data_IF_465058648061
#
_entry.id   IF_465058648061
#
_cell.length_a   1.000
_cell.length_b   1.000
_cell.length_c   1.000
_cell.angle_alpha   90.00
_cell.angle_beta   90.00
_cell.angle_gamma   90.00
#
_symmetry.space_group_name_H-M   'P 1'
#
loop_
_entity.id
_entity.type
_entity.pdbx_description
1 polymer ?
#
# COMPACT_ATOMS: atom_id res chain seq x y z
N UNK A 1 -26.22 -19.40 -24.65
CA UNK A 1 -25.80 -18.93 -23.55
C UNK A 1 -24.80 -17.58 -24.30
N UNK A 2 -24.89 -16.22 -23.98
CA UNK A 2 -23.73 -15.13 -23.87
C UNK A 2 -23.00 -15.30 -22.77
N UNK A 3 -22.45 -15.62 -22.51
CA UNK A 3 -21.58 -15.48 -21.68
C UNK A 3 -20.74 -14.19 -21.50
N UNK A 4 -21.42 -13.07 -21.34
CA UNK A 4 -20.80 -12.04 -20.98
C UNK A 4 -20.60 -12.07 -19.61
N UNK A 5 -19.33 -11.10 -18.94
CA UNK A 5 -19.37 -11.53 -17.91
C UNK A 5 -20.39 -10.36 -17.14
N UNK A 6 -20.90 -9.68 -17.99
CA UNK A 6 -21.73 -8.54 -17.72
C UNK A 6 -23.21 -8.99 -17.47
N UNK A 7 -23.76 -10.12 -17.70
CA UNK A 7 -24.98 -10.69 -17.05
C UNK A 7 -25.62 -10.48 -15.77
N UNK A 8 -26.55 -9.97 -15.87
CA UNK A 8 -27.51 -9.75 -14.73
C UNK A 8 -27.16 -10.93 -13.72
N UNK A 9 -27.98 -11.79 -14.22
CA UNK A 9 -28.48 -13.32 -13.85
C UNK A 9 -26.70 -14.02 -12.85
N UNK A 10 -25.95 -13.35 -13.16
CA UNK A 10 -24.31 -14.11 -12.65
C UNK A 10 -24.18 -12.90 -11.06
N UNK A 11 -24.92 -11.52 -11.73
CA UNK A 11 -24.37 -10.68 -10.18
C UNK A 11 -25.00 -9.63 -9.35
N UNK A 12 -26.71 -10.41 -9.83
CA UNK A 12 -27.74 -9.53 -9.34
C UNK A 12 -28.74 -10.68 -8.99
N UNK A 13 -29.75 -10.45 -7.70
CA UNK A 13 -30.21 -11.37 -7.73
C UNK A 13 -31.87 -11.63 -8.31
N UNK A 14 -32.60 -12.85 -8.50
CA UNK A 14 -33.39 -13.28 -9.37
C UNK A 14 -34.29 -11.74 -9.05
N UNK A 15 -34.73 -11.29 -10.59
CA UNK A 15 -35.47 -10.21 -11.34
C UNK A 15 -35.31 -8.60 -10.74
N UNK A 16 -33.79 -9.01 -10.80
CA UNK A 16 -32.91 -7.40 -10.75
C UNK A 16 -32.36 -7.09 -11.99
N UNK A 17 -31.90 -6.03 -12.78
CA UNK A 17 -31.18 -5.79 -13.91
C UNK A 17 -30.97 -4.77 -13.88
N UNK A 18 -29.56 -4.41 -14.19
CA UNK A 18 -28.54 -3.00 -14.19
C UNK A 18 -29.57 -1.77 -14.84
N UNK A 19 -30.65 -1.79 -15.29
CA UNK A 19 -31.51 -0.81 -15.43
C UNK A 19 -32.70 -0.30 -14.48
N UNK A 20 -32.67 -0.88 -13.15
CA UNK A 20 -33.30 -0.49 -12.01
C UNK A 20 -32.48 0.14 -11.35
N UNK A 21 -30.93 0.02 -11.49
CA UNK A 21 -30.13 1.33 -10.71
C UNK A 21 -29.92 2.65 -11.60
N UNK A 22 -30.01 2.42 -12.53
CA UNK A 22 -30.57 3.78 -13.54
C UNK A 22 -31.84 4.29 -13.08
N UNK A 23 -33.00 3.65 -12.54
CA UNK A 23 -34.30 4.18 -12.00
C UNK A 23 -34.39 4.79 -10.62
N UNK A 24 -33.69 4.19 -9.67
CA UNK A 24 -32.98 5.06 -8.59
C UNK A 24 -32.41 5.86 -8.65
N UNK A 25 -31.08 6.36 -10.06
CA UNK A 25 -30.22 7.12 -9.52
C UNK A 25 -31.50 8.46 -10.53
N UNK A 26 -32.26 8.14 -10.98
CA UNK A 26 -33.22 9.45 -11.26
C UNK A 26 -34.10 9.73 -9.81
N UNK A 27 -34.08 8.66 -9.03
CA UNK A 27 -34.73 9.62 -7.45
C UNK A 27 -33.76 9.98 -6.56
N UNK A 28 -32.87 10.48 -6.93
CA UNK A 28 -31.47 11.38 -6.33
C UNK A 28 -31.13 10.44 -5.31
N UNK A 29 -30.68 9.02 -5.50
CA UNK A 29 -30.21 8.21 -5.02
C UNK A 29 -28.60 8.36 -5.20
N UNK A 30 -27.85 8.70 -4.79
CA UNK A 30 -26.73 8.41 -5.05
C UNK A 30 -25.48 7.23 -5.35
N UNK A 31 -25.51 6.42 -6.40
CA UNK A 31 -24.85 5.18 -6.69
C UNK A 31 -23.46 5.16 -7.15
N UNK A 32 -22.76 3.85 -6.52
CA UNK A 32 -21.20 3.96 -6.89
C UNK A 32 -21.24 3.64 -8.80
N UNK A 33 -20.67 4.36 -8.98
CA UNK A 33 -20.11 4.43 -10.66
C UNK A 33 -19.02 4.09 -10.65
N UNK A 34 -18.87 3.74 -12.03
CA UNK A 34 -17.05 3.28 -12.82
C UNK A 34 -15.96 4.32 -12.69
N UNK A 35 -17.39 5.58 -13.27
CA UNK A 35 -16.40 6.58 -13.89
C UNK A 35 -16.15 7.77 -12.58
N UNK A 36 -16.05 7.34 -11.18
CA UNK A 36 -15.37 7.73 -9.67
C UNK A 36 -14.59 7.27 -9.60
N UNK A 37 -14.10 5.79 -10.46
CA UNK A 37 -12.91 5.38 -10.08
C UNK A 37 -11.85 6.24 -10.66
N UNK A 38 -12.14 6.96 -11.70
CA UNK A 38 -11.07 8.07 -12.74
C UNK A 38 -10.18 8.80 -11.59
N UNK A 39 -11.13 9.83 -10.63
CA UNK A 39 -11.07 10.44 -10.20
C UNK A 39 -9.90 9.76 -8.88
N UNK A 40 -9.40 8.80 -8.61
CA UNK A 40 -8.87 7.75 -7.69
C UNK A 40 -6.92 8.02 -8.12
N UNK A 41 -7.07 8.42 -9.93
CA UNK A 41 -5.51 8.55 -9.92
C UNK A 41 -5.12 9.78 -9.78
N UNK A 42 -6.06 11.28 -9.82
CA UNK A 42 -5.34 12.08 -9.38
C UNK A 42 -5.40 12.75 -8.25
N UNK A 43 -5.55 11.93 -7.05
CA UNK A 43 -6.43 11.74 -5.63
C UNK A 43 -5.03 10.47 -5.13
N UNK A 44 -4.40 9.91 -6.00
CA UNK A 44 -3.23 8.90 -5.91
C UNK A 44 -1.90 9.59 -6.02
N UNK A 45 -1.89 10.84 -6.90
CA UNK A 45 -0.89 12.13 -7.24
C UNK A 45 -0.83 12.64 -5.91
N UNK A 46 -2.07 13.11 -5.40
CA UNK A 46 -1.59 14.24 -4.29
C UNK A 46 -1.45 13.47 -2.89
N UNK A 47 -2.08 12.23 -2.94
CA UNK A 47 -1.29 11.30 -1.62
C UNK A 47 -0.29 10.79 -1.66
N UNK A 48 0.86 11.10 -3.06
CA UNK A 48 1.92 10.75 -2.88
C UNK A 48 2.82 12.25 -3.08
N UNK A 49 2.23 13.30 -2.71
CA UNK A 49 3.16 14.65 -2.88
C UNK A 49 2.67 14.33 -1.40
N UNK A 50 1.82 14.55 -0.61
CA UNK A 50 1.39 14.47 0.30
C UNK A 50 2.45 13.38 1.52
N UNK A 51 2.93 12.11 0.89
CA UNK A 51 4.07 11.35 1.26
C UNK A 51 5.35 12.31 1.30
N UNK A 52 5.76 12.65 -0.05
CA UNK A 52 6.68 13.39 -0.32
C UNK A 52 7.00 14.23 1.10
N UNK A 53 6.32 15.05 0.66
CA UNK A 53 5.90 16.56 2.34
C UNK A 53 6.49 15.48 3.29
N UNK A 54 5.85 14.85 3.75
CA UNK A 54 5.12 14.31 5.03
C UNK A 54 7.05 13.35 5.10
N UNK A 55 7.52 12.55 4.30
CA UNK A 55 9.13 12.28 4.87
C UNK A 55 9.61 13.64 4.97
N UNK A 56 9.63 14.41 4.41
CA UNK A 56 10.79 15.81 4.34
C UNK A 56 10.58 15.96 5.35
N UNK A 57 9.79 16.40 6.34
CA UNK A 57 8.77 17.86 7.13
C UNK A 57 9.28 17.33 8.21
N UNK A 58 8.27 15.60 8.33
CA UNK A 58 8.32 15.24 9.52
C UNK A 58 8.98 13.70 9.81
N UNK A 59 9.01 12.80 9.03
CA UNK A 59 9.46 11.65 9.19
C UNK A 59 11.10 11.75 9.33
N UNK A 60 12.15 12.65 8.42
CA UNK A 60 13.40 12.98 8.55
C UNK A 60 13.61 13.41 9.56
N UNK A 61 13.43 14.58 10.26
CA UNK A 61 13.72 15.33 11.16
C UNK A 61 13.53 13.99 12.81
N UNK A 62 12.25 13.56 12.45
CA UNK A 62 11.99 13.27 13.46
C UNK A 62 13.18 11.80 13.49
N UNK A 63 13.24 10.98 12.36
CA UNK A 63 14.12 10.10 12.56
C UNK A 63 16.03 10.57 13.16
N UNK A 64 16.29 11.63 12.48
CA UNK A 64 17.16 12.11 13.02
C UNK A 64 17.54 12.41 14.57
N UNK A 65 16.07 13.30 15.15
CA UNK A 65 16.28 13.16 16.27
C UNK A 65 15.79 11.81 17.25
N UNK A 66 16.01 10.54 16.48
CA UNK A 66 16.13 9.28 17.29
C UNK A 66 17.26 8.74 16.64
N UNK A 67 18.39 9.23 16.35
CA UNK A 67 19.72 9.30 15.99
C UNK A 67 19.72 7.90 14.89
N UNK A 68 19.06 7.69 13.85
CA UNK A 68 18.76 7.26 12.98
C UNK A 68 19.65 8.07 11.84
N UNK A 69 21.07 7.75 11.66
CA UNK A 69 21.63 8.45 10.64
C UNK A 69 21.93 7.43 9.45
N UNK A 70 21.86 8.47 8.14
CA UNK A 70 22.65 7.62 6.87
C UNK A 70 24.14 7.97 6.71
N UNK A 71 24.03 6.32 6.84
CA UNK A 71 25.39 6.01 6.40
C UNK A 71 25.86 6.20 5.15
N UNK A 72 24.72 6.14 4.26
CA UNK A 72 24.81 5.85 3.08
C UNK A 72 25.25 7.19 1.90
N UNK A 73 25.64 8.19 2.68
CA UNK A 73 26.33 9.43 2.02
C UNK A 73 28.07 9.23 2.59
N UNK A 74 28.14 8.84 3.67
CA UNK A 74 29.44 8.78 3.98
C UNK A 74 30.22 7.46 3.35
N UNK A 75 30.00 6.29 3.22
CA UNK A 75 29.76 5.60 2.51
C UNK A 75 30.37 5.43 0.55
N UNK A 76 29.06 5.98 -0.71
CA UNK A 76 29.56 7.28 -1.08
C UNK A 76 30.37 7.64 -1.57
N UNK A 77 31.02 8.69 -0.55
CA UNK A 77 32.10 9.33 -0.30
C UNK A 77 33.23 8.39 -0.28
N UNK A 78 33.38 7.81 0.62
CA UNK A 78 34.30 6.57 0.86
C UNK A 78 34.50 5.92 -0.35
N UNK A 79 33.63 5.03 -0.39
CA UNK A 79 34.02 4.02 -2.11
C UNK A 79 34.50 5.07 -3.34
N UNK A 80 33.93 6.64 -3.59
CA UNK A 80 34.38 6.96 -4.38
C UNK A 80 35.96 7.51 -4.17
N UNK A 81 36.47 7.33 -3.07
CA UNK A 81 37.70 7.54 -2.85
C UNK A 81 38.72 6.25 -3.55
N UNK A 82 38.01 5.40 -2.58
CA UNK A 82 38.43 3.79 -2.14
C UNK A 82 38.48 3.48 -4.64
N UNK A 83 37.69 3.63 -5.11
CA UNK A 83 37.35 2.99 -6.63
C UNK A 83 38.20 3.93 -7.04
N UNK A 84 38.84 5.25 -7.12
CA UNK A 84 39.52 5.92 -7.95
C UNK A 84 40.82 5.51 -7.47
N UNK A 85 41.59 4.96 -6.23
CA UNK A 85 42.74 4.01 -5.76
C UNK A 85 42.62 2.91 -6.04
N UNK A 86 41.86 2.11 -6.57
CA UNK A 86 41.79 0.55 -6.49
C UNK A 86 41.54 0.26 -7.89
N UNK A 87 41.74 1.12 -9.08
CA UNK A 87 41.14 0.87 -10.39
C UNK A 87 42.00 -0.32 -11.52
N UNK A 88 43.02 -1.20 -10.52
CA UNK A 88 43.83 -2.22 -11.24
C UNK A 88 43.11 -3.61 -10.24
N UNK A 89 42.34 -3.91 -9.81
CA UNK A 89 42.35 -5.15 -8.91
C UNK A 89 40.42 -5.23 -8.13
N UNK A 90 40.23 -6.43 -8.90
CA UNK A 90 38.98 -7.16 -8.64
C UNK A 90 37.23 -7.36 -8.93
N UNK A 91 37.19 -8.13 -9.66
CA UNK A 91 35.92 -7.83 -10.13
C UNK A 91 34.89 -8.58 -9.40
N UNK A 92 35.15 -9.60 -8.32
CA UNK A 92 34.54 -10.19 -6.98
C UNK A 92 33.85 -9.03 -5.83
N UNK A 93 35.07 -7.76 -5.86
CA UNK A 93 34.75 -6.84 -5.12
C UNK A 93 33.59 -5.78 -5.86
N UNK A 94 33.37 -5.74 -7.36
CA UNK A 94 32.14 -5.04 -7.70
C UNK A 94 30.63 -5.75 -7.31
N UNK A 95 30.71 -7.12 -7.32
CA UNK A 95 29.11 -7.53 -6.94
C UNK A 95 28.89 -7.00 -5.37
N UNK A 96 29.72 -7.38 -4.70
CA UNK A 96 29.76 -7.25 -2.82
C UNK A 96 29.48 -5.41 -2.73
N UNK A 97 30.60 -4.79 -3.14
CA UNK A 97 30.11 -3.27 -3.26
C UNK A 97 28.91 -3.13 -4.49
N UNK A 98 28.32 -3.14 -5.31
CA UNK A 98 26.89 -2.94 -6.18
C UNK A 98 25.74 -3.82 -5.20
N UNK A 99 25.89 -4.79 -4.08
CA UNK A 99 24.94 -4.73 -3.03
C UNK A 99 25.16 -3.98 -2.34
N UNK A 100 26.06 -3.77 -1.28
CA UNK A 100 26.13 -2.63 -0.74
C UNK A 100 25.71 -1.14 -1.18
N UNK A 101 25.68 -1.09 -2.61
CA UNK A 101 25.20 0.56 -2.57
C UNK A 101 23.41 0.55 -3.10
N UNK A 102 22.68 -0.80 -3.23
CA UNK A 102 21.31 -1.24 -3.53
C UNK A 102 20.82 -1.14 -2.06
N UNK A 103 21.49 -1.11 -0.81
CA UNK A 103 20.87 -1.25 0.11
C UNK A 103 19.87 0.31 0.38
N UNK A 104 18.75 0.48 1.09
CA UNK A 104 17.94 1.44 1.35
C UNK A 104 18.27 2.10 2.56
N UNK A 105 18.71 3.53 2.85
CA UNK A 105 18.87 4.01 4.07
C UNK A 105 17.86 3.94 4.61
N UNK A 106 18.28 3.64 6.38
CA UNK A 106 17.65 3.98 7.29
C UNK A 106 16.57 4.47 7.20
N UNK A 107 17.43 5.48 7.24
CA UNK A 107 16.34 6.73 7.43
C UNK A 107 15.36 6.94 6.34
N UNK A 108 15.52 6.27 5.30
CA UNK A 108 14.14 6.14 4.25
C UNK A 108 13.56 5.21 4.36
N UNK A 109 14.03 3.89 5.11
CA UNK A 109 13.34 2.72 5.83
C UNK A 109 12.27 3.15 6.84
N UNK A 110 12.88 3.89 7.62
CA UNK A 110 12.13 4.71 8.58
C UNK A 110 11.16 5.74 8.32
N UNK A 111 11.37 6.55 7.49
CA UNK A 111 10.48 7.51 7.08
C UNK A 111 9.32 6.54 6.29
N UNK A 112 9.43 5.46 5.30
CA UNK A 112 8.56 4.88 4.40
C UNK A 112 7.23 4.33 5.36
N UNK A 113 7.97 3.88 6.53
CA UNK A 113 7.39 3.40 7.64
C UNK A 113 6.55 4.01 8.14
N UNK A 114 7.24 4.72 8.73
CA UNK A 114 6.43 6.40 9.89
C UNK A 114 5.29 7.09 8.64
N UNK A 115 5.18 7.16 7.36
CA UNK A 115 4.14 7.27 6.77
C UNK A 115 3.37 6.29 6.74
N UNK A 116 3.61 5.28 5.93
CA UNK A 116 2.55 3.78 6.30
C UNK A 116 1.77 3.84 7.55
N UNK A 117 2.50 3.60 8.70
CA UNK A 117 1.55 3.33 10.05
C UNK A 117 0.82 4.76 9.95
N UNK A 118 1.13 6.10 9.81
CA UNK A 118 0.23 7.02 9.62
C UNK A 118 -0.63 7.31 9.16
N UNK A 119 -0.90 6.84 7.50
CA UNK A 119 -1.72 6.62 6.92
C UNK A 119 -2.69 5.47 7.58
N UNK A 120 -2.19 4.55 7.72
CA UNK A 120 -3.10 3.03 8.33
C UNK A 120 -3.81 3.82 9.12
N UNK A 121 -3.10 3.69 10.41
CA UNK A 121 -4.34 4.52 11.59
C UNK A 121 -5.19 5.42 11.39
N UNK A 122 -4.49 6.45 10.47
CA UNK A 122 -5.28 7.74 9.93
C UNK A 122 -6.73 7.10 9.63
N UNK A 123 -6.89 6.51 8.47
CA UNK A 123 -7.56 5.56 7.53
C UNK A 123 -8.44 4.63 8.61
N UNK A 124 -8.23 4.09 9.59
CA UNK A 124 -8.36 2.62 10.02
C UNK A 124 -9.25 3.37 11.19
N UNK A 125 -8.92 4.56 11.91
CA UNK A 125 -9.65 5.50 13.00
C UNK A 125 -10.64 5.98 11.91
N UNK A 126 -10.55 6.79 10.98
CA UNK A 126 -11.71 7.46 10.27
C UNK A 126 -12.46 6.32 10.12
N UNK A 127 -12.14 4.90 9.70
CA UNK A 127 -13.09 3.87 8.91
C UNK A 127 -14.29 3.31 10.47
N UNK A 128 -13.44 3.33 11.63
CA UNK A 128 -14.45 3.33 12.72
C UNK A 128 -15.22 4.43 13.24
N UNK A 129 -14.78 5.55 12.85
CA UNK A 129 -15.50 6.86 13.07
C UNK A 129 -17.17 7.13 12.09
N UNK A 130 -16.73 6.46 11.22
CA UNK A 130 -17.48 6.62 10.08
C UNK A 130 -18.62 5.34 10.33
N UNK A 131 -18.25 3.80 10.22
CA UNK A 131 -18.90 3.00 10.70
C UNK A 131 -20.05 2.79 12.13
N UNK A 132 -19.05 2.96 13.27
CA UNK A 132 -19.88 3.12 13.97
C UNK A 132 -21.52 3.49 14.28
N UNK A 133 -21.53 4.43 13.38
CA UNK A 133 -22.92 4.50 13.41
C UNK A 133 -24.01 4.07 12.11
N UNK A 134 -23.74 3.35 11.55
CA UNK A 134 -23.66 2.38 10.31
C UNK A 134 -24.48 0.94 10.90
N UNK A 135 -25.53 0.68 11.27
CA UNK A 135 -26.41 -0.72 11.34
C UNK A 135 -25.73 -1.91 11.25
N UNK A 136 -24.54 -1.98 9.88
CA UNK A 136 -24.48 -3.14 9.65
C UNK A 136 -22.92 -3.78 9.92
N UNK A 137 -22.27 -2.31 11.04
CA UNK A 137 -21.45 -2.57 11.65
C UNK A 137 -21.37 -3.54 12.56
N UNK A 138 -22.76 -3.56 13.58
CA UNK A 138 -23.34 -4.16 14.50
C UNK A 138 -24.03 -5.60 14.04
N UNK A 139 -24.25 -5.40 13.00
CA UNK A 139 -25.34 -6.87 12.24
C UNK A 139 -25.08 -6.86 11.04
N UNK A 140 -24.38 -8.10 10.56
CA UNK A 140 -23.79 -8.24 9.22
C UNK A 140 -25.09 -8.65 8.24
N UNK A 141 -26.45 -8.97 8.64
CA UNK A 141 -27.34 -9.20 7.98
C UNK A 141 -27.72 -7.95 7.38
N UNK A 142 -27.13 -6.81 7.40
CA UNK A 142 -27.74 -5.41 6.94
C UNK A 142 -26.81 -5.26 5.72
N UNK A 143 -25.40 -6.27 5.83
CA UNK A 143 -25.11 -6.02 4.78
C UNK A 143 -25.48 -6.60 3.13
N UNK A 144 -26.52 -7.65 3.31
CA UNK A 144 -27.62 -8.01 2.32
C UNK A 144 -28.83 -7.82 2.14
N UNK A 145 -29.35 -6.74 3.34
CA UNK A 145 -30.79 -6.73 3.41
C UNK A 145 -30.65 -5.45 1.84
N UNK A 146 -32.02 -5.24 1.10
CA UNK A 146 -32.07 -4.69 -0.03
C UNK A 146 -30.68 -4.37 -0.85
N UNK A 147 -29.72 -5.25 -1.04
CA UNK A 147 -28.84 -5.58 -2.15
C UNK A 147 -29.70 -5.95 -3.50
N UNK A 148 -29.22 -4.89 -4.40
CA UNK A 148 -28.03 -4.25 -4.61
C UNK A 148 -28.17 -2.59 -4.75
N UNK A 149 -29.49 -2.47 -4.33
CA UNK A 149 -29.76 -0.98 -4.06
C UNK A 149 -29.65 -0.20 -2.67
N UNK A 150 -27.78 -0.05 -2.33
CA UNK A 150 -27.54 0.52 -1.49
C UNK A 150 -27.34 1.70 -1.58
N UNK A 151 -27.49 2.88 -0.36
CA UNK A 151 -27.38 4.28 -1.51
C UNK A 151 -26.01 4.46 -0.72
N UNK A 152 -24.97 5.13 -1.70
CA UNK A 152 -23.72 5.59 -1.31
C UNK A 152 -23.76 6.79 -0.51
N UNK A 153 -23.40 6.72 0.72
CA UNK A 153 -23.44 8.27 1.49
C UNK A 153 -21.77 8.46 1.28
N UNK A 154 -21.72 10.14 1.19
CA UNK A 154 -20.51 11.02 0.79
C UNK A 154 -19.42 10.48 2.13
N UNK A 155 -19.46 9.92 3.26
CA UNK A 155 -18.55 9.35 3.62
C UNK A 155 -17.68 8.22 3.64
N UNK A 156 -18.75 6.77 3.09
CA UNK A 156 -18.00 5.84 2.66
C UNK A 156 -17.84 5.96 0.92
N UNK A 157 -18.52 7.27 0.40
CA UNK A 157 -17.67 7.24 -0.92
C UNK A 157 -16.08 7.85 -0.71
N UNK A 158 -15.92 8.74 0.53
CA UNK A 158 -14.28 9.39 -0.13
C UNK A 158 -13.81 8.46 1.01
N UNK A 159 -14.38 7.23 1.81
CA UNK A 159 -13.66 6.24 2.30
C UNK A 159 -13.00 5.00 1.46
N UNK A 160 -13.63 4.83 0.53
CA UNK A 160 -13.06 4.43 -0.69
C UNK A 160 -12.32 4.94 -1.46
N UNK A 161 -12.56 6.15 -2.03
CA UNK A 161 -11.83 6.49 -2.79
C UNK A 161 -10.43 7.02 -2.06
N UNK A 162 -10.13 7.30 -0.69
CA UNK A 162 -8.88 7.85 -0.58
C UNK A 162 -8.02 6.73 -0.11
N UNK A 163 -8.59 5.34 0.35
CA UNK A 163 -8.12 4.08 0.31
C UNK A 163 -7.71 3.43 -1.00
N UNK A 164 -8.39 3.37 -1.72
CA UNK A 164 -8.35 2.81 -3.46
C UNK A 164 -7.30 4.09 -4.23
N UNK A 165 -7.14 5.15 -3.76
CA UNK A 165 -5.97 6.06 -4.22
C UNK A 165 -4.97 5.61 -3.60
N UNK A 166 -4.58 5.74 -2.25
CA UNK A 166 -3.45 5.24 -1.57
C UNK A 166 -3.24 3.87 -2.11
N UNK A 167 -3.41 3.17 -2.39
CA UNK A 167 -2.95 2.17 -2.66
C UNK A 167 -2.86 2.03 -4.13
N UNK A 168 -2.93 2.74 -4.84
CA UNK A 168 -3.16 3.14 -6.11
C UNK A 168 -1.44 4.00 -6.10
N UNK A 169 -1.32 4.82 -5.29
CA UNK A 169 -0.09 5.47 -4.91
C UNK A 169 0.95 4.58 -4.43
N UNK A 170 0.95 3.38 -3.87
CA UNK A 170 1.53 2.54 -3.60
C UNK A 170 2.02 2.03 -5.05
N UNK A 171 1.43 1.46 -5.68
CA UNK A 171 1.65 0.87 -7.11
C UNK A 171 2.48 1.67 -7.68
N UNK A 172 2.28 2.71 -7.87
CA UNK A 172 3.16 3.55 -8.58
C UNK A 172 4.13 4.06 -8.03
N UNK A 173 4.44 4.31 -6.83
CA UNK A 173 6.09 4.22 -6.06
C UNK A 173 6.70 3.48 -6.02
N UNK A 174 6.04 2.28 -5.97
CA UNK A 174 6.95 0.75 -6.18
C UNK A 174 7.74 0.48 -7.37
N UNK A 175 7.56 1.39 -8.45
CA UNK A 175 8.24 1.43 -9.48
C UNK A 175 9.01 2.47 -9.80
N UNK A 176 9.38 3.54 -8.90
CA UNK A 176 10.05 4.96 -8.31
C UNK A 176 11.28 4.35 -7.70
N UNK A 177 10.88 3.85 -6.56
CA UNK A 177 11.68 3.07 -5.61
C UNK A 177 12.23 1.85 -6.12
N UNK A 178 13.45 1.71 -5.24
CA UNK A 178 14.20 1.06 -5.12
C UNK A 178 14.09 -0.34 -5.80
N UNK A 179 13.64 -0.89 -6.05
CA UNK A 179 13.30 -2.72 -6.54
C UNK A 179 13.92 -3.51 -5.11
N UNK A 180 13.12 -3.82 -4.25
CA UNK A 180 13.21 -4.76 -3.02
C UNK A 180 13.01 -6.56 -3.69
N UNK A 181 13.93 -7.57 -2.69
CA UNK A 181 13.65 -8.61 -3.26
C UNK A 181 12.00 -9.13 -3.24
N UNK A 182 11.31 -8.65 -2.62
CA UNK A 182 9.75 -9.06 -2.01
C UNK A 182 9.04 -7.88 -3.18
N UNK A 183 9.20 -7.46 -4.28
CA UNK A 183 8.47 -6.32 -5.36
C UNK A 183 6.99 -7.05 -5.90
N UNK A 184 7.76 -8.57 -6.40
CA UNK A 184 6.45 -8.93 -7.07
C UNK A 184 5.35 -9.65 -5.98
N UNK A 185 5.83 -10.03 -4.82
CA UNK A 185 4.47 -10.54 -3.86
C UNK A 185 3.72 -9.42 -3.79
N UNK A 186 4.70 -8.44 -3.29
CA UNK A 186 3.81 -6.98 -2.69
C UNK A 186 2.94 -6.07 -3.70
N UNK A 187 3.72 -5.91 -5.51
CA UNK A 187 2.99 -5.68 -6.02
C UNK A 187 1.55 -6.53 -6.82
N UNK A 188 1.69 -7.55 -6.82
CA UNK A 188 0.35 -8.59 -6.75
C UNK A 188 -0.67 -7.98 -5.70
N UNK A 189 -0.20 -8.23 -4.43
CA UNK A 189 -0.70 -8.16 -3.31
C UNK A 189 -1.77 -6.56 -3.73
N UNK A 190 -0.96 -5.55 -4.10
CA UNK A 190 -1.56 -4.38 -4.22
C UNK A 190 -2.52 -4.46 -5.03
N UNK A 191 -2.24 -5.17 -6.62
CA UNK A 191 -3.36 -5.20 -7.62
C UNK A 191 -4.39 -6.25 -7.11
N UNK A 192 -4.46 -6.90 -6.21
CA UNK A 192 -5.36 -8.27 -5.54
C UNK A 192 -6.38 -6.79 -4.57
N UNK A 193 -6.07 -6.12 -3.63
CA UNK A 193 -6.47 -5.21 -3.18
C UNK A 193 -7.55 -4.27 -3.90
N UNK A 194 -6.45 -3.64 -5.11
CA UNK A 194 -7.42 -2.96 -5.78
C UNK A 194 -8.44 -3.06 -6.42
N UNK A 195 -8.11 -4.72 -7.13
CA UNK A 195 -9.36 -5.27 -7.85
C UNK A 195 -10.57 -5.56 -6.68
N UNK A 196 -10.44 -5.66 -5.78
CA UNK A 196 -11.47 -6.49 -4.84
C UNK A 196 -12.03 -5.27 -4.45
N UNK A 197 -11.66 -3.74 -3.93
CA UNK A 197 -11.98 -2.66 -3.98
C UNK A 197 -12.73 -2.23 -4.79
N UNK A 198 -11.90 -1.71 -6.15
CA UNK A 198 -12.75 -1.63 -7.15
C UNK A 198 -13.76 -2.68 -7.93
N UNK A 199 -14.17 -3.73 -7.26
CA UNK A 199 -14.96 -4.25 -7.82
C UNK A 199 -16.21 -4.34 -6.78
N UNK A 200 -15.77 -4.00 -5.78
CA UNK A 200 -17.01 -4.36 -4.69
C UNK A 200 -17.40 -2.96 -4.29
N UNK A 201 -17.22 -2.13 -4.82
CA UNK A 201 -16.94 -0.66 -5.36
C UNK A 201 -18.49 -0.47 -6.58
N UNK A 202 -18.20 -1.10 -8.12
CA UNK A 202 -18.91 -1.09 -8.71
C UNK A 202 -20.13 -2.27 -8.38
N UNK A 203 -20.33 -3.38 -8.20
CA UNK A 203 -21.13 -4.18 -7.60
C UNK A 203 -22.20 -3.57 -6.70
N UNK A 204 -21.96 -2.58 -6.38
CA UNK A 204 -22.49 -1.93 -4.84
C UNK A 204 -22.69 -2.67 -3.65
N UNK A 205 -21.35 -3.36 -3.29
CA UNK A 205 -20.95 -4.28 -1.53
C UNK A 205 -20.66 -3.15 -0.98
N UNK A 206 -20.86 -1.71 -0.79
CA UNK A 206 -20.43 -0.95 -0.30
C UNK A 206 -20.49 -1.19 1.19
N UNK A 207 -21.33 -1.67 1.74
CA UNK A 207 -21.55 -2.33 2.88
C UNK A 207 -21.28 -3.36 3.65
N UNK A 208 -20.54 -4.39 2.37
CA UNK A 208 -19.83 -5.12 3.06
C UNK A 208 -18.28 -4.95 2.82
N UNK A 209 -17.81 -3.93 2.06
CA UNK A 209 -16.52 -3.63 1.86
C UNK A 209 -16.19 -2.38 2.84
N UNK A 210 -17.16 -1.83 3.09
CA UNK A 210 -16.25 -0.83 4.75
C UNK A 210 -16.28 -2.00 5.48
N UNK A 211 -16.63 -3.08 5.56
CA UNK A 211 -15.90 -4.00 7.16
C UNK A 211 -14.45 -4.40 6.48
N UNK A 212 -14.65 -4.93 5.10
CA UNK A 212 -13.40 -5.57 4.70
C UNK A 212 -12.53 -4.44 4.91
N UNK A 213 -12.96 -3.45 4.25
CA UNK A 213 -11.74 -2.21 4.45
C UNK A 213 -11.01 -2.28 6.12
N UNK A 214 -11.65 -1.73 6.72
CA UNK A 214 -11.57 -1.89 8.25
C UNK A 214 -10.55 -2.88 9.15
N UNK A 215 -11.12 -4.08 8.87
CA UNK A 215 -10.33 -5.35 8.71
C UNK A 215 -9.35 -5.37 8.27
N UNK A 216 -9.32 -5.22 7.04
CA UNK A 216 -7.65 -4.66 5.80
C UNK A 216 -6.92 -3.75 6.40
N UNK A 217 -7.22 -2.94 6.76
CA UNK A 217 -6.20 -1.64 7.33
C UNK A 217 -5.64 -2.19 8.63
N UNK A 218 -6.56 -2.44 9.45
CA UNK A 218 -5.90 -3.45 10.93
C UNK A 218 -4.32 -4.53 10.53
N UNK A 219 -4.56 -5.61 8.89
CA UNK A 219 -4.28 -6.15 9.40
C UNK A 219 -2.83 -6.70 8.05
N UNK A 220 -2.45 -5.32 7.33
CA UNK A 220 -1.92 -4.68 6.41
C UNK A 220 -0.59 -4.22 7.58
N UNK A 221 -0.99 -3.35 8.13
CA UNK A 221 0.42 -3.19 8.73
C UNK A 221 0.66 -4.22 9.96
N UNK A 222 -0.11 -5.39 10.35
CA UNK A 222 0.63 -6.09 11.27
C UNK A 222 1.46 -6.78 10.39
N UNK A 223 1.39 -7.48 9.05
CA UNK A 223 1.92 -7.99 7.94
C UNK A 223 3.51 -7.06 7.73
N UNK A 224 3.15 -6.33 7.71
CA UNK A 224 4.33 -5.11 7.37
C UNK A 224 5.47 -5.01 8.49
N UNK A 225 4.97 -4.75 9.60
CA UNK A 225 5.86 -4.67 10.81
C UNK A 225 6.55 -6.51 11.09
N UNK A 226 5.90 -7.40 11.29
CA UNK A 226 6.75 -8.68 10.79
C UNK A 226 7.58 -9.01 9.84
N UNK A 227 7.45 -8.14 8.61
CA UNK A 227 8.21 -8.42 7.86
C UNK A 227 9.50 -7.50 7.70
N UNK A 228 9.56 -6.22 8.57
CA UNK A 228 10.57 -5.47 8.72
C UNK A 228 11.87 -5.97 9.54
N UNK A 229 10.94 -6.45 10.80
CA UNK A 229 11.40 -7.31 11.74
C UNK A 229 12.66 -8.85 10.90
N UNK A 230 11.75 -9.15 10.43
CA UNK A 230 12.09 -10.52 9.23
C UNK A 230 13.66 -10.04 8.81
N UNK A 231 13.04 -9.08 7.66
CA UNK A 231 14.35 -8.82 7.15
C UNK A 231 15.67 -7.73 8.06
N UNK A 232 15.34 -7.18 8.80
CA UNK A 232 16.09 -6.93 9.72
C UNK A 232 17.70 -8.20 10.17
N UNK A 233 16.65 -9.27 11.04
CA UNK A 233 17.29 -10.43 11.21
C UNK A 233 18.12 -11.48 9.71
N UNK A 234 17.54 -10.97 8.69
CA UNK A 234 17.94 -11.36 7.88
C UNK A 234 19.84 -10.59 7.40
N UNK A 235 19.42 -9.24 7.65
CA UNK A 235 20.46 -8.66 7.19
C UNK A 235 21.46 -8.70 8.40
N UNK A 236 21.18 -8.89 9.59
CA UNK A 236 21.94 -9.58 10.39
C UNK A 236 22.91 -10.58 10.63
N UNK A 237 21.98 -11.60 9.67
CA UNK A 237 22.65 -12.85 9.51
C UNK A 237 23.94 -12.91 8.41
N UNK A 238 23.21 -11.88 7.18
CA UNK A 238 24.13 -11.97 6.06
C UNK A 238 25.32 -11.37 6.39
N UNK A 239 25.28 -10.64 7.36
CA UNK A 239 26.79 -9.36 7.89
C UNK A 239 27.25 -10.49 8.83
N UNK A 240 26.77 -10.54 9.50
CA UNK A 240 27.85 -12.11 10.48
C UNK A 240 28.63 -13.57 9.51
N UNK A 241 27.97 -14.01 8.51
CA UNK A 241 28.38 -14.44 7.21
C UNK A 241 29.61 -13.98 6.67
N UNK A 242 29.37 -12.26 6.29
CA UNK A 242 30.49 -11.72 5.57
C UNK A 242 31.62 -11.43 6.68
N UNK A 243 31.35 -11.20 7.74
CA UNK A 243 32.62 -11.10 8.95
C UNK A 243 33.10 -12.39 8.56
N UNK A 244 32.88 -13.41 9.19
CA UNK A 244 33.41 -14.95 9.38
C UNK A 244 34.21 -15.51 7.82
N UNK A 245 33.99 -15.35 6.99
CA UNK A 245 34.17 -15.44 5.22
C UNK A 245 35.56 -14.27 5.06
N UNK A 246 35.58 -13.43 5.76
CA UNK A 246 36.68 -12.20 5.86
C UNK A 246 38.04 -13.19 6.97
N UNK A 247 37.41 -13.27 8.04
CA UNK A 247 38.06 -14.38 8.97
C UNK A 247 39.11 -15.37 8.57
N UNK A 248 38.10 -15.87 7.72
CA UNK A 248 38.50 -17.54 7.33
C UNK A 248 39.40 -16.83 6.04
N UNK A 249 39.77 -16.15 5.33
CA UNK A 249 40.51 -15.95 4.40
C UNK A 249 42.26 -15.54 4.84
N UNK A 250 42.11 -15.21 5.89
CA UNK A 250 42.91 -14.33 6.58
C UNK A 250 44.08 -15.50 7.77
N UNK A 251 43.75 -16.65 7.17
CA UNK A 251 44.53 -17.58 8.32
C UNK A 251 44.97 -18.45 7.02
#
# INVERSE_FOLDING_TARGET
>A
MNLSIWNDDFWLPQNTTWKDFNQLEQNNIRLPHIHHLIYVYPLAGLLYLTRLLFEYCIAQPLGRSLGIRDYKLNIQRIDRKLLNHTKSYDNNNNNKQKQRRTRISPLAKFSESTWRFTFYLGIFLYGLLILKNKIWLWDTRHCWLNYPNHQLTNDIYWYYMIELAFYWSLVFSQFIDVKRKDFWQMFIHHIATISLLSFSYIVNFVRVGTLVLVVHDAGDYWLEVEKDERSDSEESDDEQDIVNDDIDKDK
#
